data_IF_930998776799
#
_entry.id   IF_930998776799
#
_cell.length_a   1.000
_cell.length_b   1.000
_cell.length_c   1.000
_cell.angle_alpha   90.00
_cell.angle_beta   90.00
_cell.angle_gamma   90.00
#
_symmetry.space_group_name_H-M   'P 1'
#
loop_
_entity.id
_entity.type
_entity.pdbx_description
1 polymer ?
#
# COMPACT_ATOMS: atom_id res chain seq x y z
N UNK A 1 46.46 29.03 -39.15
CA UNK A 1 45.80 29.14 -37.94
C UNK A 1 44.09 29.16 -38.77
N UNK A 2 44.27 28.31 -40.29
CA UNK A 2 42.51 28.55 -41.15
C UNK A 2 42.32 27.10 -40.80
N UNK A 3 43.72 25.96 -40.74
CA UNK A 3 43.59 24.17 -40.85
C UNK A 3 43.40 23.62 -39.38
N UNK A 4 43.69 24.28 -38.25
CA UNK A 4 43.54 23.69 -37.20
C UNK A 4 41.93 24.24 -36.83
N UNK A 5 41.08 25.03 -37.49
CA UNK A 5 39.90 25.68 -36.92
C UNK A 5 39.26 24.14 -37.78
N UNK A 6 39.46 24.12 -38.87
CA UNK A 6 38.65 22.67 -39.99
C UNK A 6 38.75 21.69 -38.96
N UNK A 7 39.94 21.48 -38.74
CA UNK A 7 39.71 19.98 -37.92
C UNK A 7 39.06 19.74 -36.93
N UNK A 8 38.97 20.90 -36.11
CA UNK A 8 38.37 21.09 -34.86
C UNK A 8 36.77 21.03 -34.95
N UNK A 9 36.35 22.00 -36.50
CA UNK A 9 35.49 21.40 -36.67
C UNK A 9 34.35 20.34 -37.24
N UNK A 10 35.76 19.80 -37.37
CA UNK A 10 35.04 18.01 -37.51
C UNK A 10 35.04 17.12 -36.74
N UNK A 11 36.03 17.52 -35.53
CA UNK A 11 36.16 16.62 -34.80
C UNK A 11 34.64 16.64 -33.94
N UNK A 12 33.91 17.92 -34.27
CA UNK A 12 32.76 18.46 -33.28
C UNK A 12 31.40 17.78 -34.36
N UNK A 13 31.79 17.45 -35.43
CA UNK A 13 30.68 16.48 -36.52
C UNK A 13 30.55 15.86 -36.16
N UNK A 14 31.66 14.81 -35.75
CA UNK A 14 31.62 13.36 -35.62
C UNK A 14 30.97 12.88 -34.47
N UNK A 15 30.68 13.49 -33.40
CA UNK A 15 30.52 13.63 -32.13
C UNK A 15 29.12 13.89 -31.77
N UNK A 16 28.25 12.85 -32.92
CA UNK A 16 27.10 12.74 -32.71
C UNK A 16 26.35 12.16 -31.81
N UNK A 17 26.11 12.72 -30.63
CA UNK A 17 25.34 11.97 -29.29
C UNK A 17 23.98 11.86 -29.98
N UNK A 18 23.87 10.22 -29.97
CA UNK A 18 22.16 10.39 -30.18
C UNK A 18 21.31 10.87 -29.20
N UNK A 19 20.99 11.88 -29.36
CA UNK A 19 19.99 12.29 -28.35
C UNK A 19 19.16 11.34 -29.20
N UNK A 20 18.86 10.15 -28.11
CA UNK A 20 17.39 9.39 -28.01
C UNK A 20 16.07 10.07 -27.26
N UNK A 21 15.11 10.67 -28.11
CA UNK A 21 13.91 11.21 -27.46
C UNK A 21 13.30 10.55 -26.62
N UNK A 22 13.33 10.57 -25.37
CA UNK A 22 12.86 9.90 -24.27
C UNK A 22 11.40 9.77 -24.62
N UNK A 23 10.54 10.33 -25.21
CA UNK A 23 9.43 9.60 -25.80
C UNK A 23 9.26 9.81 -27.67
N UNK A 24 9.37 8.69 -28.42
CA UNK A 24 9.31 8.73 -29.77
C UNK A 24 8.41 9.20 -30.21
N UNK A 25 7.30 9.45 -29.22
CA UNK A 25 5.89 10.64 -30.17
C UNK A 25 5.92 11.84 -29.88
N UNK A 26 6.81 12.47 -29.30
CA UNK A 26 7.46 13.91 -29.27
C UNK A 26 5.86 14.20 -28.65
N UNK A 27 5.31 13.47 -27.32
CA UNK A 27 4.77 14.59 -26.56
C UNK A 27 4.86 15.43 -25.02
N UNK A 28 6.14 14.41 -25.15
CA UNK A 28 7.16 15.21 -23.98
C UNK A 28 7.48 16.63 -24.25
N UNK A 29 7.39 16.72 -25.63
CA UNK A 29 7.92 18.33 -25.92
C UNK A 29 7.11 19.24 -25.22
N UNK A 30 5.87 18.78 -24.88
CA UNK A 30 4.70 19.92 -24.23
C UNK A 30 4.75 19.51 -22.91
N UNK A 31 4.57 18.15 -22.73
CA UNK A 31 3.99 17.49 -21.75
C UNK A 31 4.95 17.82 -20.27
N UNK A 32 6.33 17.60 -20.84
CA UNK A 32 7.29 17.56 -19.70
C UNK A 32 7.35 19.04 -18.96
N UNK A 33 6.56 20.29 -19.16
CA UNK A 33 6.86 21.27 -18.45
C UNK A 33 5.71 21.51 -16.67
N UNK A 34 6.21 21.49 -15.76
CA UNK A 34 5.10 21.21 -14.34
C UNK A 34 4.20 22.51 -14.21
N UNK A 35 4.34 23.40 -15.18
CA UNK A 35 2.77 24.40 -15.24
C UNK A 35 1.79 24.12 -16.38
N UNK A 36 2.04 22.93 -17.06
CA UNK A 36 0.92 22.58 -18.09
C UNK A 36 -0.33 21.98 -17.42
N UNK A 37 -1.38 22.40 -17.56
CA UNK A 37 -2.37 22.04 -16.95
C UNK A 37 -3.23 23.28 -17.10
N UNK A 38 -4.89 22.88 -16.88
CA UNK A 38 -5.84 23.88 -16.63
C UNK A 38 -6.39 24.03 -15.36
N UNK A 39 -6.92 24.96 -14.71
CA UNK A 39 -8.08 25.76 -14.09
C UNK A 39 -9.48 24.90 -14.08
N UNK A 40 -10.14 23.68 -13.62
CA UNK A 40 -11.46 23.52 -13.78
C UNK A 40 -13.09 24.60 -13.49
N UNK A 41 -14.08 24.89 -13.55
CA UNK A 41 -14.79 25.08 -13.35
C UNK A 41 -15.34 25.46 -11.59
N UNK A 42 -14.78 24.50 -11.37
CA UNK A 42 -14.21 24.05 -9.88
C UNK A 42 -12.93 25.24 -8.81
N UNK A 43 -12.45 25.39 -10.27
CA UNK A 43 -11.35 26.06 -9.38
C UNK A 43 -10.11 25.22 -9.09
N UNK A 44 -10.11 23.78 -9.34
CA UNK A 44 -9.10 22.88 -9.09
C UNK A 44 -8.40 22.91 -10.37
N UNK A 45 -6.86 23.25 -10.09
CA UNK A 45 -5.78 23.06 -10.76
C UNK A 45 -5.57 21.69 -11.14
N UNK A 46 -6.14 21.36 -12.99
CA UNK A 46 -5.53 19.55 -13.27
C UNK A 46 -4.35 20.11 -13.98
N UNK A 47 -2.87 19.40 -13.11
CA UNK A 47 -1.52 19.06 -13.91
C UNK A 47 -1.90 18.27 -14.75
N UNK A 48 -1.47 18.73 -16.40
CA UNK A 48 -0.59 17.09 -17.24
C UNK A 48 0.57 17.34 -17.33
N UNK A 49 1.18 17.63 -16.49
CA UNK A 49 2.90 17.79 -16.55
C UNK A 49 3.26 16.00 -16.10
N UNK A 50 3.99 15.64 -17.18
CA UNK A 50 4.61 14.66 -17.44
C UNK A 50 5.91 14.35 -16.60
N UNK A 51 6.57 13.79 -15.95
CA UNK A 51 8.22 13.75 -15.37
C UNK A 51 8.76 12.70 -16.12
N UNK A 52 9.59 13.33 -16.88
CA UNK A 52 10.23 12.14 -17.90
C UNK A 52 11.15 11.63 -17.31
N UNK A 53 11.93 11.41 -15.94
CA UNK A 53 13.00 10.70 -15.44
C UNK A 53 11.95 9.85 -14.36
N UNK A 54 10.62 9.98 -14.18
CA UNK A 54 9.93 9.47 -13.13
C UNK A 54 9.25 8.38 -14.20
N UNK A 55 8.60 8.63 -15.49
CA UNK A 55 7.90 7.63 -16.56
C UNK A 55 8.71 7.15 -17.18
N UNK A 56 10.31 7.66 -17.47
CA UNK A 56 11.29 6.15 -17.90
C UNK A 56 11.57 5.29 -16.90
N UNK A 57 11.44 5.55 -15.42
CA UNK A 57 11.24 4.34 -14.61
C UNK A 57 10.10 3.92 -14.23
N UNK A 58 9.25 3.92 -15.10
CA UNK A 58 7.92 2.68 -14.50
C UNK A 58 7.67 1.81 -15.77
N UNK A 59 6.90 0.83 -15.74
CA UNK A 59 6.31 -0.37 -16.28
C UNK A 59 6.25 -0.14 -17.71
N UNK A 60 5.46 1.35 -17.94
CA UNK A 60 4.84 1.93 -19.25
C UNK A 60 6.08 2.51 -19.71
N UNK A 61 7.38 2.83 -19.53
CA UNK A 61 8.24 3.19 -20.41
C UNK A 61 8.42 3.04 -21.83
N UNK A 62 8.20 1.73 -22.54
CA UNK A 62 8.17 0.98 -23.48
C UNK A 62 6.96 1.02 -24.42
N UNK A 63 5.60 1.99 -23.76
CA UNK A 63 4.36 1.76 -24.15
C UNK A 63 4.18 3.44 -24.56
N UNK A 64 4.71 3.62 -26.38
CA UNK A 64 3.75 4.75 -26.68
C UNK A 64 2.80 5.65 -26.17
N UNK A 65 2.69 6.89 -25.80
CA UNK A 65 1.80 7.68 -25.16
C UNK A 65 0.26 7.17 -25.97
N UNK A 66 0.29 6.89 -27.30
CA UNK A 66 -0.83 7.13 -27.85
C UNK A 66 -1.70 5.74 -28.29
N UNK A 67 -0.20 4.60 -27.62
CA UNK A 67 -1.49 3.57 -27.44
C UNK A 67 -2.35 3.12 -26.29
N UNK A 68 -2.35 4.57 -25.01
CA UNK A 68 -3.22 4.47 -24.49
C UNK A 68 -3.86 5.59 -24.57
N UNK A 69 -3.52 6.64 -25.54
CA UNK A 69 -4.05 7.47 -25.86
C UNK A 69 -4.63 7.73 -27.17
N UNK A 70 -4.98 6.89 -27.17
CA UNK A 70 -5.41 6.75 -28.82
C UNK A 70 -6.19 7.59 -29.48
N UNK A 71 -7.19 8.09 -29.14
CA UNK A 71 -8.02 9.36 -29.78
C UNK A 71 -6.73 10.83 -30.49
N UNK A 72 -5.77 10.72 -30.20
CA UNK A 72 -4.55 11.61 -30.24
C UNK A 72 -4.21 11.27 -31.88
N UNK A 73 -4.55 11.88 -33.05
CA UNK A 73 -3.70 11.66 -34.55
C UNK A 73 -3.08 12.98 -34.85
N UNK A 74 -3.28 14.27 -34.00
CA UNK A 74 -2.38 15.23 -34.14
C UNK A 74 -1.66 16.23 -33.43
N UNK A 75 -0.62 16.57 -33.51
CA UNK A 75 0.30 17.68 -32.39
C UNK A 75 0.48 18.92 -33.30
N UNK A 76 -0.19 20.01 -32.69
CA UNK A 76 -0.90 19.87 -30.86
C UNK A 76 -2.28 19.40 -31.34
N UNK A 77 -2.55 18.77 -29.99
CA UNK A 77 -3.41 17.85 -30.52
C UNK A 77 -5.04 18.80 -29.71
N UNK A 78 -6.55 18.28 -30.39
CA UNK A 78 -7.69 19.03 -29.66
C UNK A 78 -8.34 18.38 -28.01
N UNK A 79 -8.81 19.24 -27.58
CA UNK A 79 -9.35 18.82 -26.55
C UNK A 79 -9.65 17.56 -26.37
N UNK A 80 -9.10 16.73 -24.98
CA UNK A 80 -9.38 15.29 -24.85
C UNK A 80 -11.07 15.43 -24.22
N UNK A 81 -11.85 14.70 -25.25
CA UNK A 81 -12.96 14.53 -24.56
C UNK A 81 -13.08 13.19 -24.02
N UNK A 82 -12.19 11.78 -24.73
CA UNK A 82 -12.35 10.48 -23.65
C UNK A 82 -11.45 10.39 -22.54
N UNK A 83 -11.47 9.53 -21.65
CA UNK A 83 -10.88 8.80 -20.57
C UNK A 83 -9.92 7.71 -21.10
N UNK A 84 -8.47 7.60 -20.74
CA UNK A 84 -7.74 6.30 -21.19
C UNK A 84 -8.19 5.09 -20.57
N UNK A 85 -7.81 4.18 -21.31
CA UNK A 85 -8.57 2.77 -21.23
C UNK A 85 -7.36 2.16 -21.41
N UNK A 86 -7.65 1.44 -19.91
CA UNK A 86 -6.33 0.55 -19.32
C UNK A 86 -6.31 -0.79 -19.91
N UNK A 87 -7.74 -1.01 -20.02
CA UNK A 87 -8.36 -2.68 -20.72
C UNK A 87 -7.62 -2.47 -21.90
N UNK A 88 -7.38 -1.36 -22.79
CA UNK A 88 -6.56 -1.33 -24.34
C UNK A 88 -5.56 -2.66 -24.43
N UNK A 89 -5.42 -3.57 -25.70
CA UNK A 89 -4.30 -4.43 -25.31
C UNK A 89 -2.90 -3.60 -26.02
N UNK A 90 -1.87 -3.99 -25.84
CA UNK A 90 -0.57 -3.43 -25.20
C UNK A 90 0.35 -4.69 -25.92
N UNK A 91 0.83 -3.81 -26.84
CA UNK A 91 1.84 -4.68 -28.13
C UNK A 91 3.02 -6.03 -27.51
N UNK A 92 2.61 -6.28 -26.42
CA UNK A 92 3.15 -8.33 -25.96
C UNK A 92 2.64 -9.06 -25.82
N UNK A 93 2.54 -10.01 -27.00
CA UNK A 93 2.00 -11.39 -27.24
C UNK A 93 3.37 -11.88 -26.70
N UNK A 94 3.01 -12.45 -25.12
CA UNK A 94 3.97 -13.14 -23.93
C UNK A 94 4.26 -14.29 -24.99
N UNK A 95 5.53 -15.21 -25.20
CA UNK A 95 5.78 -15.98 -26.05
C UNK A 95 5.05 -17.54 -25.45
N UNK A 96 3.97 -17.46 -24.38
CA UNK A 96 3.92 -18.15 -23.72
C UNK A 96 2.03 -18.17 -23.37
N UNK A 97 1.50 -17.11 -24.07
CA UNK A 97 0.21 -16.92 -24.15
C UNK A 97 -0.59 -16.08 -25.63
N UNK A 98 -1.64 -17.14 -26.57
CA UNK A 98 -2.11 -16.89 -27.36
C UNK A 98 -2.97 -15.35 -27.73
N UNK A 99 -2.89 -14.39 -26.53
CA UNK A 99 -3.45 -13.03 -26.36
C UNK A 99 -2.46 -12.32 -25.98
N UNK A 100 -2.79 -10.70 -26.44
CA UNK A 100 -2.03 -9.91 -25.93
C UNK A 100 -2.11 -9.46 -24.87
N UNK A 101 -1.88 -8.93 -24.17
CA UNK A 101 -1.69 -8.36 -22.52
C UNK A 101 -2.35 -6.95 -22.62
N UNK A 102 -3.67 -7.70 -21.47
CA UNK A 102 -4.85 -6.82 -21.31
C UNK A 102 -5.28 -6.79 -19.71
N UNK A 103 -5.46 -5.29 -19.03
CA UNK A 103 -6.07 -5.59 -17.57
C UNK A 103 -7.58 -5.84 -17.61
N UNK A 104 -7.96 -5.90 -18.98
CA UNK A 104 -9.37 -6.50 -19.06
C UNK A 104 -10.21 -7.61 -18.24
N UNK A 105 -9.20 -8.76 -18.12
CA UNK A 105 -9.90 -9.85 -16.92
C UNK A 105 -9.77 -9.06 -15.46
N UNK A 106 -8.64 -8.17 -14.71
CA UNK A 106 -8.50 -7.31 -13.69
C UNK A 106 -9.85 -6.21 -13.10
N UNK A 107 -10.29 -5.25 -14.45
CA UNK A 107 -10.86 -4.25 -14.88
C UNK A 107 -12.47 -5.16 -14.59
N UNK A 108 -12.64 -6.45 -15.08
CA UNK A 108 -14.06 -7.08 -15.17
C UNK A 108 -13.92 -7.61 -13.80
N UNK A 109 -12.94 -8.30 -13.03
CA UNK A 109 -12.69 -8.04 -11.46
C UNK A 109 -13.31 -7.07 -10.43
N UNK A 110 -12.36 -6.12 -10.88
CA UNK A 110 -12.77 -4.94 -10.08
C UNK A 110 -14.30 -4.43 -10.12
N UNK A 111 -14.92 -4.10 -11.67
CA UNK A 111 -15.96 -4.01 -11.83
C UNK A 111 -16.92 -4.36 -11.03
N UNK A 112 -16.67 -5.78 -10.68
CA UNK A 112 -17.96 -6.68 -10.19
C UNK A 112 -17.21 -6.18 -8.71
N UNK A 113 -16.28 -6.28 -7.89
CA UNK A 113 -16.23 -5.51 -6.46
C UNK A 113 -17.51 -4.29 -6.04
N UNK A 114 -17.49 -4.17 -5.06
CA UNK A 114 -17.97 -2.95 -4.33
C UNK A 114 -17.52 -1.86 -4.54
N UNK A 115 -16.05 -1.30 -4.90
CA UNK A 115 -15.36 -0.28 -5.53
C UNK A 115 -15.96 0.30 -6.89
N UNK A 116 -16.37 -0.94 -7.88
CA UNK A 116 -16.68 -0.86 -9.21
C UNK A 116 -17.83 0.04 -9.14
N UNK A 117 -17.68 0.97 -10.37
CA UNK A 117 -18.53 1.67 -10.76
C UNK A 117 -20.00 0.85 -11.74
N UNK A 118 -20.97 1.27 -10.77
CA UNK A 118 -22.23 0.28 -11.84
C UNK A 118 -23.13 1.32 -12.62
N UNK A 119 -23.54 0.83 -13.86
CA UNK A 119 -24.57 1.74 -14.63
C UNK A 119 -25.78 2.40 -13.56
N UNK A 120 -26.46 2.17 -12.59
CA UNK A 120 -27.29 2.14 -11.56
C UNK A 120 -27.38 3.31 -10.77
N UNK A 121 -25.87 3.26 -10.26
CA UNK A 121 -25.27 4.66 -9.18
C UNK A 121 -25.29 5.63 -9.90
N UNK A 122 -26.20 6.35 -8.72
CA UNK A 122 -26.43 7.97 -8.73
C UNK A 122 -24.96 8.92 -8.78
N UNK A 123 -24.86 10.03 -9.98
CA UNK A 123 -24.11 10.68 -9.72
C UNK A 123 -23.35 11.37 -8.86
N UNK A 124 -23.52 11.42 -7.77
CA UNK A 124 -22.53 11.08 -6.29
C UNK A 124 -22.04 10.05 -5.98
N UNK A 125 -22.96 8.87 -6.16
CA UNK A 125 -21.91 8.10 -5.77
C UNK A 125 -20.85 7.42 -6.69
N UNK A 126 -21.09 7.52 -8.07
CA UNK A 126 -20.08 7.24 -9.22
C UNK A 126 -18.99 8.31 -8.70
N UNK A 127 -19.37 9.64 -8.63
CA UNK A 127 -17.52 10.64 -8.05
C UNK A 127 -17.21 10.14 -7.05
N UNK A 128 -18.01 9.58 -5.89
CA UNK A 128 -17.18 9.14 -4.43
C UNK A 128 -16.56 7.49 -4.72
N UNK A 129 -16.74 6.93 -5.43
CA UNK A 129 -16.36 6.08 -5.91
C UNK A 129 -14.61 6.17 -6.11
N UNK A 130 -13.77 4.84 -5.83
CA UNK A 130 -11.91 5.45 -6.21
C UNK A 130 -12.13 4.58 -7.94
N UNK A 131 -11.29 5.07 -7.98
CA UNK A 131 -10.60 4.83 -9.70
C UNK A 131 -9.39 4.10 -9.72
N UNK A 132 -9.00 3.51 -10.83
CA UNK A 132 -7.66 2.65 -10.94
C UNK A 132 -6.42 3.41 -10.23
N UNK A 133 -6.50 4.88 -10.75
CA UNK A 133 -5.49 5.59 -10.05
C UNK A 133 -5.54 6.08 -8.98
N UNK A 134 -6.16 6.14 -8.03
CA UNK A 134 -6.00 5.80 -6.63
C UNK A 134 -5.53 5.01 -6.16
N UNK A 135 -5.56 3.81 -5.92
CA UNK A 135 -5.10 2.85 -5.53
C UNK A 135 -3.72 2.69 -6.23
N UNK A 136 -3.59 2.56 -7.79
CA UNK A 136 -2.53 2.85 -8.60
C UNK A 136 -1.97 4.18 -8.86
N UNK A 137 -1.19 4.74 -7.86
CA UNK A 137 -0.10 5.46 -7.99
C UNK A 137 0.81 5.00 -8.51
N UNK A 138 1.16 4.86 -9.62
CA UNK A 138 2.20 3.70 -10.37
C UNK A 138 3.72 4.03 -9.57
N UNK A 139 3.87 3.34 -8.18
CA UNK A 139 5.11 3.65 -7.60
C UNK A 139 6.46 3.40 -8.44
N UNK A 140 7.17 4.72 -8.90
CA UNK A 140 8.16 4.76 -8.83
C UNK A 140 8.87 3.62 -8.37
N UNK A 141 8.90 2.51 -9.37
CA UNK A 141 9.39 0.97 -8.61
C UNK A 141 9.92 1.29 -7.22
N UNK A 142 9.38 0.62 -6.49
CA UNK A 142 10.17 0.23 -4.73
C UNK A 142 11.44 -0.31 -5.84
N UNK A 143 12.33 -0.15 -5.06
CA UNK A 143 13.90 0.05 -5.62
C UNK A 143 14.28 -1.25 -5.15
N UNK A 144 13.95 -2.48 -5.76
CA UNK A 144 14.32 -3.66 -5.80
C UNK A 144 15.42 -3.50 -6.29
N UNK A 145 16.61 -3.62 -5.42
CA UNK A 145 17.99 -3.58 -5.66
C UNK A 145 18.11 -4.65 -6.60
N UNK A 146 19.23 -4.42 -7.63
CA UNK A 146 20.01 -5.43 -8.96
C UNK A 146 20.45 -6.91 -7.38
N UNK A 147 20.92 -6.49 -6.45
CA UNK A 147 21.57 -7.30 -5.26
C UNK A 147 20.50 -8.03 -4.75
N UNK A 148 19.13 -7.84 -4.65
CA UNK A 148 17.85 -8.66 -4.12
C UNK A 148 17.48 -9.51 -5.16
N UNK A 149 17.77 -9.90 -6.26
CA UNK A 149 17.66 -10.42 -7.45
C UNK A 149 18.65 -11.76 -7.18
N UNK A 150 18.28 -12.93 -7.23
CA UNK A 150 18.65 -14.55 -7.22
C UNK A 150 19.95 -14.17 -7.70
N UNK A 151 21.34 -14.72 -7.98
CA UNK A 151 21.97 -13.80 -8.86
C UNK A 151 22.33 -15.21 -9.42
N UNK A 152 22.12 -16.03 -9.45
CA UNK A 152 21.71 -17.42 -10.16
C UNK A 152 20.74 -17.38 -10.87
N UNK A 153 19.65 -16.98 -10.86
CA UNK A 153 18.60 -17.29 -11.54
C UNK A 153 18.84 -16.19 -12.67
N UNK A 154 19.36 -14.89 -12.62
CA UNK A 154 19.82 -13.63 -13.44
C UNK A 154 20.49 -14.23 -14.21
N UNK A 155 22.04 -14.92 -13.74
CA UNK A 155 22.84 -15.11 -14.92
C UNK A 155 22.25 -16.09 -16.25
N UNK A 156 21.42 -16.99 -15.21
CA UNK A 156 20.97 -18.15 -16.67
C UNK A 156 20.36 -17.31 -17.81
N UNK A 157 19.07 -16.40 -17.18
CA UNK A 157 18.66 -15.50 -18.08
C UNK A 157 20.08 -14.89 -19.13
N UNK A 158 20.45 -13.82 -18.30
CA UNK A 158 21.83 -13.14 -18.96
C UNK A 158 22.34 -14.05 -20.05
N UNK A 159 22.67 -15.33 -20.17
CA UNK A 159 23.40 -15.80 -21.09
C UNK A 159 22.72 -15.78 -22.61
N UNK A 160 21.67 -15.46 -22.90
CA UNK A 160 20.89 -15.45 -24.02
C UNK A 160 20.22 -13.94 -24.42
N UNK A 161 20.20 -13.22 -23.10
CA UNK A 161 19.45 -12.18 -23.35
C UNK A 161 19.99 -10.99 -22.75
N UNK A 162 19.92 -9.49 -23.21
CA UNK A 162 20.45 -8.57 -22.57
C UNK A 162 19.88 -7.90 -21.38
N UNK A 163 20.76 -7.73 -20.84
CA UNK A 163 20.87 -7.07 -19.17
C UNK A 163 19.62 -6.45 -18.76
N UNK A 164 19.42 -5.10 -19.41
CA UNK A 164 18.38 -4.41 -19.17
C UNK A 164 17.03 -4.69 -18.86
N UNK A 165 17.09 -5.72 -20.37
CA UNK A 165 15.60 -6.19 -20.80
C UNK A 165 15.15 -7.30 -19.56
N UNK A 166 16.05 -8.41 -19.13
CA UNK A 166 15.88 -9.21 -18.36
C UNK A 166 16.08 -8.85 -17.14
N UNK A 167 16.89 -8.24 -16.67
CA UNK A 167 16.94 -7.31 -15.59
C UNK A 167 15.19 -6.62 -14.98
N UNK A 168 14.89 -6.06 -15.73
CA UNK A 168 13.31 -5.08 -15.63
C UNK A 168 12.36 -6.16 -15.76
N UNK A 169 12.40 -7.42 -16.63
CA UNK A 169 10.96 -8.72 -16.62
C UNK A 169 10.81 -9.07 -15.76
N UNK A 170 12.73 -9.61 -14.92
CA UNK A 170 12.79 -10.56 -13.47
C UNK A 170 11.78 -9.42 -12.54
N UNK A 171 12.25 -7.97 -12.16
CA UNK A 171 12.05 -7.48 -11.29
C UNK A 171 10.51 -7.31 -11.54
N UNK A 172 10.10 -6.98 -12.51
CA UNK A 172 8.29 -6.90 -13.01
C UNK A 172 7.51 -8.00 -12.08
N UNK A 173 8.17 -9.75 -12.74
CA UNK A 173 7.20 -10.69 -12.63
C UNK A 173 7.81 -10.82 -11.05
N UNK A 174 9.02 -10.89 -10.38
CA UNK A 174 9.32 -11.38 -9.11
C UNK A 174 8.68 -10.38 -8.18
N UNK A 175 8.47 -9.28 -8.33
CA UNK A 175 7.80 -8.46 -7.56
C UNK A 175 6.93 -8.82 -7.39
N UNK A 176 5.39 -9.06 -8.23
CA UNK A 176 4.25 -9.48 -8.27
C UNK A 176 4.54 -11.01 -7.94
N UNK A 177 4.94 -11.99 -7.36
CA UNK A 177 5.19 -13.08 -6.55
C UNK A 177 5.79 -13.12 -5.53
N UNK A 178 6.30 -12.31 -4.99
CA UNK A 178 7.11 -12.16 -3.54
C UNK A 178 5.89 -11.88 -2.64
N UNK A 179 4.91 -10.66 -3.28
CA UNK A 179 4.11 -10.04 -2.48
C UNK A 179 2.79 -10.04 -3.00
N UNK A 180 1.54 -10.22 -2.24
CA UNK A 180 0.58 -9.50 -2.77
C UNK A 180 0.63 -8.19 -3.39
N UNK A 181 1.02 -7.17 -2.88
CA UNK A 181 1.34 -5.66 -3.23
C UNK A 181 2.21 -5.30 -3.27
N UNK A 182 2.88 -4.33 -3.44
CA UNK A 182 4.46 -3.21 -3.64
C UNK A 182 4.34 -2.43 -2.18
N UNK A 183 3.33 -2.71 -1.73
CA UNK A 183 2.67 -1.64 -0.23
C UNK A 183 3.27 -2.76 1.19
N UNK A 184 3.55 -1.66 1.77
CA UNK A 184 3.93 -2.37 3.18
C UNK A 184 2.05 -2.41 3.75
N UNK A 185 2.24 -3.33 4.90
CA UNK A 185 0.62 -3.34 5.69
C UNK A 185 0.44 -2.12 5.72
N UNK A 186 1.38 -0.94 6.12
CA UNK A 186 1.01 -0.03 7.10
C UNK A 186 0.68 0.97 5.91
N UNK A 187 0.88 1.19 4.77
CA UNK A 187 0.17 1.74 3.64
C UNK A 187 -0.69 1.56 2.80
N UNK A 188 -1.06 0.09 3.40
CA UNK A 188 -2.41 -0.41 2.79
C UNK A 188 -3.20 -0.18 3.10
N UNK A 189 -3.02 0.12 5.18
CA UNK A 189 -3.97 0.68 6.24
C UNK A 189 -4.29 1.86 6.05
N UNK A 190 -3.26 2.40 5.40
CA UNK A 190 -3.09 4.04 5.10
C UNK A 190 -4.22 4.41 3.51
N UNK A 191 -3.91 3.52 2.95
CA UNK A 191 -4.53 4.10 1.70
C UNK A 191 -5.97 3.46 1.80
N UNK A 192 -6.31 2.31 2.31
CA UNK A 192 -8.14 1.71 2.88
C UNK A 192 -8.45 2.96 3.62
N UNK A 193 -7.64 3.45 4.52
CA UNK A 193 -8.38 4.25 5.98
C UNK A 193 -9.02 6.05 5.40
N UNK A 194 -7.54 6.13 4.57
CA UNK A 194 -7.32 7.26 4.96
C UNK A 194 -8.16 8.50 3.60
N UNK A 195 -9.52 9.75 3.67
CA UNK A 195 -10.14 9.95 2.48
C UNK A 195 -10.95 9.08 1.83
N UNK A 196 -11.31 8.00 2.88
CA UNK A 196 -12.28 7.03 1.99
C UNK A 196 -13.10 6.38 3.12
N UNK A 197 -12.63 4.92 4.06
CA UNK A 197 -13.48 3.90 5.08
C UNK A 197 -13.01 4.64 6.62
N UNK A 198 -12.68 5.77 6.53
CA UNK A 198 -12.35 6.99 7.85
C UNK A 198 -13.28 7.46 8.11
N UNK A 199 -13.70 8.38 6.52
CA UNK A 199 -14.54 9.22 6.37
C UNK A 199 -15.68 9.40 6.33
N UNK A 200 -16.48 9.20 7.70
CA UNK A 200 -18.18 9.14 7.98
C UNK A 200 -18.57 9.86 7.38
N UNK A 201 -18.55 11.18 6.61
CA UNK A 201 -19.36 12.41 5.94
C UNK A 201 -19.48 11.17 4.49
N UNK A 202 -18.17 11.00 3.97
CA UNK A 202 -18.11 10.65 2.71
C UNK A 202 -18.99 8.16 2.89
N UNK A 203 -18.71 7.77 3.85
CA UNK A 203 -19.12 6.68 3.95
C UNK A 203 -20.68 6.90 4.76
N UNK A 204 -21.06 7.60 4.65
CA UNK A 204 -22.50 7.79 5.03
C UNK A 204 -23.23 8.39 3.42
N UNK A 205 -22.63 8.72 2.53
CA UNK A 205 -23.17 8.49 1.30
C UNK A 205 -23.37 7.28 0.75
N UNK A 206 -23.14 6.30 1.34
CA UNK A 206 -23.41 4.93 0.84
C UNK A 206 -24.33 4.32 1.30
N UNK A 207 -24.71 4.93 2.22
CA UNK A 207 -25.50 4.28 3.52
C UNK A 207 -25.34 3.29 4.56
N UNK A 208 -23.44 3.08 4.56
CA UNK A 208 -23.05 2.22 5.41
C UNK A 208 -23.32 2.27 6.96
N UNK A 209 -23.28 0.77 7.31
CA UNK A 209 -23.69 0.86 8.74
C UNK A 209 -22.96 0.94 9.53
N UNK A 210 -23.91 2.12 11.01
CA UNK A 210 -22.48 2.35 12.12
C UNK A 210 -21.47 1.08 12.34
N UNK A 211 -21.64 -0.10 12.03
CA UNK A 211 -20.07 -0.83 12.22
C UNK A 211 -18.97 -0.63 11.53
N UNK A 212 -20.18 -0.25 10.24
CA UNK A 212 -18.91 -0.13 8.65
C UNK A 212 -17.97 1.39 9.32
N UNK A 213 -18.69 2.48 9.86
CA UNK A 213 -18.46 3.65 9.62
C UNK A 213 -17.34 3.52 10.64
N UNK A 214 -17.31 2.92 11.84
CA UNK A 214 -16.33 2.55 12.96
C UNK A 214 -15.47 1.12 12.26
N UNK A 215 -15.14 0.55 11.54
CA UNK A 215 -14.64 -0.60 10.92
C UNK A 215 -12.92 -0.22 11.25
N UNK A 216 -12.63 1.05 11.12
CA UNK A 216 -11.17 1.21 10.42
C UNK A 216 -10.91 1.35 12.12
N UNK A 217 -11.52 2.40 13.03
CA UNK A 217 -10.94 2.66 14.44
C UNK A 217 -10.66 1.14 15.15
N UNK A 218 -12.03 0.56 14.97
CA UNK A 218 -12.27 -0.89 15.60
C UNK A 218 -10.73 -1.64 14.98
N UNK A 219 -10.66 -1.75 13.58
CA UNK A 219 -9.28 -2.61 13.32
C UNK A 219 -8.24 -2.07 13.55
N UNK A 220 -7.81 -0.85 13.73
CA UNK A 220 -6.45 -0.05 14.77
C UNK A 220 -6.11 -0.55 16.21
N UNK A 221 -7.13 -0.77 16.93
CA UNK A 221 -7.40 -0.98 17.91
C UNK A 221 -7.02 -2.46 17.98
N UNK A 222 -7.26 -3.33 17.17
CA UNK A 222 -7.33 -4.89 16.83
C UNK A 222 -5.62 -5.32 17.59
N UNK A 223 -5.29 -6.52 17.45
CA UNK A 223 -4.05 -6.49 17.53
C UNK A 223 -3.72 -7.00 16.17
N UNK A 224 -3.97 -7.11 15.01
CA UNK A 224 -3.48 -6.96 13.61
C UNK A 224 -3.37 -5.48 13.24
N UNK A 225 -4.12 -4.45 14.13
CA UNK A 225 -4.19 -2.73 13.20
C UNK A 225 -2.98 -2.62 14.28
N UNK A 226 -2.86 -2.89 15.77
CA UNK A 226 -1.43 -2.24 16.60
C UNK A 226 -0.09 -3.17 15.91
N UNK A 227 -0.19 -4.58 15.80
CA UNK A 227 1.23 -5.17 14.98
C UNK A 227 1.57 -4.06 13.72
N UNK A 228 0.52 -4.18 13.19
CA UNK A 228 0.64 -3.05 11.79
C UNK A 228 1.37 -2.07 11.74
N UNK A 229 0.52 -1.31 13.18
CA UNK A 229 1.31 0.25 13.16
C UNK A 229 2.60 0.04 13.68
N UNK A 230 3.17 -1.01 14.85
CA UNK A 230 4.32 -1.36 15.69
C UNK A 230 5.57 -1.59 14.32
N UNK A 231 5.09 -1.43 12.92
CA UNK A 231 5.78 -2.17 11.72
C UNK A 231 5.93 -3.59 11.03
N UNK A 232 4.97 -4.45 11.72
CA UNK A 232 5.15 -5.97 11.13
C UNK A 232 4.63 -5.93 10.13
N UNK A 233 5.43 -6.93 8.99
CA UNK A 233 5.18 -7.18 7.90
C UNK A 233 3.92 -8.47 7.28
N UNK A 234 4.00 -9.19 8.43
CA UNK A 234 3.53 -10.45 8.07
C UNK A 234 2.06 -10.39 9.42
N UNK A 235 1.56 -9.15 9.76
CA UNK A 235 0.24 -8.93 10.42
C UNK A 235 -0.72 -8.72 9.30
N UNK A 236 -2.12 -9.08 9.37
CA UNK A 236 -3.21 -9.00 8.95
C UNK A 236 -3.75 -7.51 8.35
N UNK A 237 -3.37 -7.03 7.38
CA UNK A 237 -4.44 -5.47 7.09
C UNK A 237 -5.47 -5.86 6.48
N UNK A 238 -5.93 -4.84 5.50
CA UNK A 238 -7.24 -4.97 5.09
C UNK A 238 -7.83 -5.64 3.82
N UNK A 239 -6.23 -6.12 3.29
CA UNK A 239 -6.91 -6.60 1.81
C UNK A 239 -6.26 -8.23 2.35
N UNK A 240 -6.06 -8.41 3.47
CA UNK A 240 -5.35 -9.64 4.15
C UNK A 240 -6.64 -10.45 4.29
N UNK A 241 -7.80 -9.64 4.89
CA UNK A 241 -9.38 -9.84 5.10
C UNK A 241 -9.96 -9.97 4.00
N UNK A 242 -10.07 -8.74 3.09
CA UNK A 242 -11.13 -8.47 2.01
C UNK A 242 -10.95 -8.57 0.70
N UNK A 243 -10.01 -9.30 0.32
CA UNK A 243 -9.25 -9.33 -0.92
C UNK A 243 -8.79 -11.01 -1.00
N UNK A 244 -8.93 -11.94 -2.56
CA UNK A 244 -8.09 -12.37 -2.37
C UNK A 244 -7.35 -12.46 -3.01
N UNK A 245 -6.19 -13.32 -3.53
CA UNK A 245 -5.05 -13.03 -4.28
C UNK A 245 -4.95 -12.05 -5.93
N UNK A 246 -6.78 -11.71 -5.87
CA UNK A 246 -6.85 -11.44 -7.29
C UNK A 246 -6.91 -9.71 -6.79
N UNK A 247 -6.62 -9.63 -5.40
CA UNK A 247 -7.00 -8.03 -4.42
C UNK A 247 -7.74 -7.02 -4.86
N UNK A 248 -8.41 -7.01 -6.45
CA UNK A 248 -9.35 -6.23 -7.03
C UNK A 248 -10.83 -6.60 -6.58
N UNK A 249 -10.50 -7.86 -5.72
CA UNK A 249 -11.98 -8.69 -5.57
C UNK A 249 -12.79 -8.39 -4.46
N UNK A 250 -12.84 -7.15 -3.67
CA UNK A 250 -13.59 -6.77 -2.73
C UNK A 250 -14.87 -6.55 -3.08
N UNK A 251 -15.63 -7.79 -2.14
CA UNK A 251 -16.97 -8.10 -1.95
C UNK A 251 -17.48 -7.81 -0.68
N UNK A 252 -18.83 -7.37 -0.93
CA UNK A 252 -20.11 -7.48 0.10
C UNK A 252 -19.79 -8.44 1.26
N UNK A 253 -19.86 -8.50 2.51
CA UNK A 253 -20.02 -9.43 3.29
C UNK A 253 -21.50 -10.81 2.91
N UNK A 254 -22.15 -10.04 2.04
CA UNK A 254 -23.07 -11.15 2.27
C UNK A 254 -23.09 -11.88 0.70
N UNK A 255 -21.98 -11.31 0.13
CA UNK A 255 -21.68 -11.67 -1.16
C UNK A 255 -20.51 -13.27 -0.85
N UNK A 256 -21.25 -14.40 -1.94
CA UNK A 256 -20.72 -15.79 -1.52
C UNK A 256 -19.41 -15.80 -1.95
N UNK A 257 -18.54 -14.71 -2.60
CA UNK A 257 -17.33 -15.12 -3.37
C UNK A 257 -16.62 -14.03 -2.54
N UNK A 258 -16.98 -13.30 -1.26
CA UNK A 258 -16.15 -12.65 -0.40
C UNK A 258 -15.48 -13.38 0.30
N UNK A 259 -14.27 -13.37 0.59
CA UNK A 259 -13.01 -13.98 1.71
C UNK A 259 -13.69 -13.55 3.20
N UNK A 260 -14.56 -12.46 3.71
CA UNK A 260 -15.13 -12.12 4.79
C UNK A 260 -16.60 -12.91 5.19
N UNK A 261 -17.06 -13.75 4.04
CA UNK A 261 -18.54 -14.21 4.13
C UNK A 261 -18.41 -15.40 4.93
N UNK A 262 -19.44 -15.31 5.66
CA UNK A 262 -19.72 -15.78 6.88
C UNK A 262 -19.29 -18.01 6.40
N UNK A 263 -19.02 -18.25 5.21
CA UNK A 263 -19.12 -19.76 4.80
C UNK A 263 -17.43 -19.70 4.81
N UNK A 264 -16.62 -18.57 4.32
CA UNK A 264 -15.73 -18.32 3.75
C UNK A 264 -14.44 -18.07 5.14
N UNK A 265 -14.68 -17.57 6.18
CA UNK A 265 -14.21 -16.76 6.99
C UNK A 265 -12.82 -17.52 7.47
N UNK A 266 -13.19 -18.78 8.14
CA UNK A 266 -12.63 -19.36 8.48
C UNK A 266 -11.66 -19.80 7.55
N UNK A 267 -11.59 -20.20 6.77
CA UNK A 267 -10.43 -20.25 5.45
C UNK A 267 -9.44 -19.15 5.55
N UNK A 268 -10.24 -18.05 5.38
CA UNK A 268 -9.62 -16.65 5.71
C UNK A 268 -8.50 -16.90 6.80
N UNK A 269 -8.71 -16.67 8.07
CA UNK A 269 -8.50 -16.96 9.03
C UNK A 269 -7.21 -18.01 8.87
N UNK A 270 -7.12 -19.18 8.21
CA UNK A 270 -6.26 -20.08 8.13
C UNK A 270 -4.74 -20.10 7.48
N UNK A 271 -5.54 -18.88 6.75
CA UNK A 271 -3.92 -18.01 6.13
C UNK A 271 -3.01 -17.99 6.76
N UNK A 272 -3.19 -17.65 7.99
CA UNK A 272 -1.90 -17.49 9.06
C UNK A 272 -2.18 -18.35 10.18
N UNK A 273 -3.37 -18.50 10.73
CA UNK A 273 -3.85 -19.46 12.02
C UNK A 273 -4.65 -21.16 11.59
N UNK A 274 -3.33 -21.48 11.28
CA UNK A 274 -4.35 -23.40 10.59
C UNK A 274 -4.61 -24.20 11.67
N UNK A 275 -4.65 -23.32 12.45
CA UNK A 275 -5.69 -24.25 13.93
C UNK A 275 -7.03 -23.50 13.75
N UNK A 276 -7.11 -22.38 13.10
CA UNK A 276 -8.66 -21.79 13.38
C UNK A 276 -9.96 -22.90 13.50
N UNK A 277 -10.62 -22.70 13.58
CA UNK A 277 -12.05 -23.35 13.63
C UNK A 277 -13.34 -22.31 14.46
N UNK A 278 -14.03 -22.87 14.12
CA UNK A 278 -15.70 -22.05 14.09
C UNK A 278 -15.40 -20.87 15.23
N UNK A 279 -14.91 -21.43 16.42
CA UNK A 279 -15.47 -20.27 17.37
C UNK A 279 -14.33 -19.43 16.86
N UNK A 280 -12.98 -19.79 16.80
CA UNK A 280 -11.83 -19.06 16.43
C UNK A 280 -12.57 -17.55 15.41
N UNK A 281 -13.56 -18.17 14.99
CA UNK A 281 -13.91 -17.31 13.73
C UNK A 281 -15.02 -16.35 13.76
N UNK A 282 -15.44 -16.59 15.20
CA UNK A 282 -16.93 -15.87 15.42
C UNK A 282 -16.11 -14.40 16.30
N UNK A 283 -14.83 -14.55 16.57
CA UNK A 283 -14.14 -13.29 17.07
C UNK A 283 -14.53 -12.31 16.38
N UNK A 284 -15.07 -11.13 16.64
CA UNK A 284 -15.55 -10.06 15.88
C UNK A 284 -14.57 -9.03 15.59
N UNK A 285 -13.65 -8.96 14.14
CA UNK A 285 -12.75 -8.34 14.04
C UNK A 285 -13.25 -6.84 14.23
N UNK A 286 -14.32 -6.05 14.06
CA UNK A 286 -14.33 -5.08 14.01
C UNK A 286 -15.30 -4.37 14.96
N UNK A 287 -15.45 -5.00 15.97
CA UNK A 287 -16.60 -4.86 17.72
C UNK A 287 -16.31 -3.64 17.81
N UNK A 288 -17.22 -2.69 17.69
CA UNK A 288 -16.92 -1.77 18.49
C UNK A 288 -17.28 -1.91 20.00
N UNK A 289 -16.46 -1.49 20.95
CA UNK A 289 -16.95 -1.53 22.48
C UNK A 289 -17.75 -0.31 23.06
N UNK A 290 -18.84 -0.48 22.80
CA UNK A 290 -19.65 0.41 23.28
C UNK A 290 -20.42 0.20 24.84
N UNK A 291 -20.88 1.14 25.46
CA UNK A 291 -21.54 0.65 26.81
C UNK A 291 -22.67 0.34 27.03
N UNK A 292 -23.29 1.13 25.47
CA UNK A 292 -24.89 1.22 25.73
C UNK A 292 -25.31 -0.35 24.42
N UNK A 293 -24.68 -0.35 23.79
CA UNK A 293 -24.94 -1.54 22.76
C UNK A 293 -23.92 -3.19 23.00
N UNK A 294 -23.22 -2.63 23.42
CA UNK A 294 -22.12 -3.96 24.08
C UNK A 294 -22.00 -3.90 25.74
N UNK A 295 -23.18 -3.98 26.52
CA UNK A 295 -22.49 -3.33 28.34
C UNK A 295 -21.73 -4.27 28.61
N UNK A 296 -21.89 -5.69 28.52
CA UNK A 296 -21.15 -6.98 29.08
C UNK A 296 -19.73 -6.76 28.51
N UNK A 297 -18.94 -6.28 26.77
CA UNK A 297 -18.09 -6.51 25.81
C UNK A 297 -17.22 -5.07 26.75
N UNK A 298 -17.84 -4.00 27.12
CA UNK A 298 -17.72 -3.09 27.77
C UNK A 298 -16.43 -3.09 29.39
N UNK A 299 -18.09 -3.52 29.97
CA UNK A 299 -17.72 -3.72 31.40
C UNK A 299 -16.46 -4.93 31.56
N UNK A 300 -16.51 -5.57 30.78
CA UNK A 300 -15.23 -6.71 31.33
C UNK A 300 -13.97 -6.24 30.46
N UNK A 301 -14.25 -5.21 29.11
CA UNK A 301 -12.58 -4.70 28.62
C UNK A 301 -12.24 -3.75 29.60
N UNK A 302 -13.23 -2.83 30.10
CA UNK A 302 -12.85 -1.96 31.45
C UNK A 302 -12.39 -2.21 32.81
N UNK A 303 -13.04 -3.46 32.95
CA UNK A 303 -12.09 -4.15 34.74
C UNK A 303 -11.23 -4.83 34.12
N UNK A 304 -11.06 -5.74 33.15
CA UNK A 304 -10.04 -5.93 32.38
C UNK A 304 -8.09 -4.84 32.68
N UNK A 305 -8.83 -3.53 31.72
CA UNK A 305 -8.18 -2.69 31.89
C UNK A 305 -7.64 -2.33 33.31
N UNK A 306 -7.92 -1.97 34.01
CA UNK A 306 -8.52 -1.45 35.25
C UNK A 306 -7.62 -2.28 36.22
N UNK A 307 -7.49 -3.74 36.39
CA UNK A 307 -6.82 -4.79 36.89
C UNK A 307 -5.79 -4.67 36.15
N UNK A 308 -5.52 -4.45 34.83
CA UNK A 308 -3.72 -4.64 34.65
C UNK A 308 -2.90 -3.29 34.90
N UNK A 309 -3.80 -2.61 34.59
CA UNK A 309 -3.03 -0.49 35.25
C UNK A 309 -2.91 -0.72 36.49
N UNK A 310 -3.80 -1.42 37.15
CA UNK A 310 -3.92 -1.39 38.41
C UNK A 310 -2.34 -2.39 39.29
N UNK A 311 -2.36 -3.40 38.29
CA UNK A 311 -1.20 -4.43 38.57
C UNK A 311 -0.05 -3.70 38.55
N UNK A 312 0.53 -3.27 37.57
CA UNK A 312 1.14 -2.56 36.52
C UNK A 312 1.95 -1.26 37.61
N UNK A 313 0.58 -0.71 38.26
CA UNK A 313 1.09 0.71 38.74
C UNK A 313 1.40 0.45 40.31
N UNK A 314 0.67 -0.77 40.38
CA UNK A 314 0.54 -1.32 41.40
C UNK A 314 2.40 -1.75 41.82
N UNK A 315 2.82 -2.91 41.11
CA UNK A 315 4.27 -2.94 41.29
C UNK A 315 5.03 -2.18 41.06
N UNK A 316 5.09 -0.91 39.83
CA UNK A 316 5.86 -0.29 39.72
C UNK A 316 6.02 1.06 41.20
N UNK A 317 4.63 1.15 41.74
CA UNK A 317 4.61 1.60 43.13
C UNK A 317 5.52 1.18 44.30
N UNK A 318 5.03 -0.61 44.33
CA UNK A 318 5.97 -0.85 45.15
C UNK A 318 7.39 -0.71 45.19
N UNK A 319 7.75 -0.89 43.70
CA UNK A 319 9.18 -0.79 43.54
C UNK A 319 10.15 0.47 43.81
N UNK A 320 8.93 1.64 43.98
CA UNK A 320 9.47 2.99 44.06
C UNK A 320 9.46 3.05 45.74
N UNK A 321 8.46 2.38 46.43
CA UNK A 321 8.68 2.49 47.81
C UNK A 321 9.67 1.83 48.20
N UNK A 322 10.18 0.51 47.84
CA UNK A 322 11.13 -0.26 48.30
C UNK A 322 12.38 0.66 47.81
N UNK A 323 12.78 1.23 46.84
CA UNK A 323 13.61 2.12 46.34
C UNK A 323 14.11 2.88 47.39
N UNK A 324 12.82 4.04 47.96
CA UNK A 324 12.95 5.04 48.73
C UNK A 324 13.25 4.54 50.02
N UNK A 325 12.43 3.24 50.64
CA UNK A 325 13.14 2.47 52.01
C UNK A 325 14.56 2.15 51.66
N UNK A 326 15.33 1.76 50.69
CA UNK A 326 16.28 1.19 50.55
C UNK A 326 17.62 2.44 50.82
N UNK A 327 16.77 3.36 50.21
CA UNK A 327 17.19 4.88 50.27
C UNK A 327 17.65 5.53 51.65
N UNK A 328 16.16 5.54 52.33
CA UNK A 328 16.77 6.19 53.54
C UNK A 328 17.47 5.23 54.58
N UNK A 329 17.47 4.04 54.37
CA UNK A 329 18.23 3.21 54.63
C UNK A 329 20.10 3.09 54.76
N UNK A 330 20.44 3.97 53.65
CA UNK A 330 21.24 4.48 53.52
C UNK A 330 22.27 3.41 52.88
N UNK A 331 21.56 2.62 51.63
CA UNK A 331 21.73 1.65 51.13
C UNK A 331 22.13 2.53 49.50
N UNK A 332 23.38 3.03 48.93
CA UNK A 332 23.31 3.19 47.52
C UNK A 332 22.45 2.48 46.41
N UNK A 333 22.09 2.49 45.53
CA UNK A 333 22.27 2.44 43.98
C UNK A 333 23.02 2.46 43.36
N UNK A 334 23.73 1.93 42.62
CA UNK A 334 24.86 1.34 41.61
C UNK A 334 24.36 0.56 40.55
N UNK A 335 24.92 1.29 39.41
CA UNK A 335 24.38 0.95 37.51
C UNK A 335 25.83 0.84 37.18
N UNK A 336 26.68 0.41 37.89
CA UNK A 336 28.23 0.13 37.44
C UNK A 336 28.22 -1.46 37.03
N UNK A 337 27.63 -2.43 37.59
CA UNK A 337 27.65 -3.85 36.98
C UNK A 337 26.27 -4.57 36.99
N UNK A 338 24.89 -3.91 36.01
CA UNK A 338 23.84 -4.37 36.50
C UNK A 338 23.21 -3.53 37.56
N UNK A 339 22.15 -3.54 37.83
CA UNK A 339 21.09 -2.78 39.07
C UNK A 339 21.17 -3.85 40.63
N UNK A 340 22.60 -3.10 41.21
CA UNK A 340 22.85 -3.56 42.26
C UNK A 340 22.84 -2.96 43.05
N UNK A 341 22.51 -3.41 44.25
CA UNK A 341 21.77 -2.53 45.80
C UNK A 341 23.06 -3.09 47.14
N UNK A 342 24.12 -1.47 47.23
CA UNK A 342 25.08 -2.10 48.35
C UNK A 342 24.87 -1.30 49.21
N UNK A 343 24.89 -1.84 50.67
CA UNK A 343 24.78 -1.59 52.18
C UNK A 343 23.75 -3.11 52.76
N UNK A 344 23.86 -2.86 53.93
CA UNK A 344 22.56 -3.59 54.97
C UNK A 344 21.56 -3.11 55.63
N UNK A 345 20.11 -3.36 55.11
CA UNK A 345 18.98 -2.38 55.82
C UNK A 345 19.34 -2.84 57.31
N UNK A 346 19.03 -0.96 57.58
CA UNK A 346 18.54 -1.34 59.22
C UNK A 346 17.49 -1.94 60.04
N UNK A 347 16.59 -2.96 58.79
CA UNK A 347 15.27 -3.37 59.18
C UNK A 347 15.03 -4.53 59.16
N UNK A 348 16.04 -5.24 58.43
CA UNK A 348 16.17 -7.03 57.94
C UNK A 348 15.90 -7.62 59.41
N UNK A 349 15.49 -8.75 59.64
CA UNK A 349 15.44 -9.77 60.64
C UNK A 349 16.98 -9.63 61.25
N UNK A 350 17.67 -9.69 62.15
CA UNK A 350 19.05 -9.81 62.47
C UNK A 350 18.60 -11.49 62.78
N UNK A 351 19.74 -12.22 61.80
CA UNK A 351 20.38 -13.63 61.81
C UNK A 351 21.17 -13.54 62.66
#
# INVERSE_FOLDING_TARGET
MTVQFLVMFSILSFSGFSAEAADKENCLMCHKYRQIGRIDEQGRKRSYYVDEHIYSNTTHRNVPCRDCHTYISKLPHDPVTEEVNCANECHIKPPFANENFSHKKIIETYNRSVHGIKPADSPQLRDAKPYCKYCHLNPIYTKVSEEQVASTSLIRCLNCHEKQGVTMAYKHITHRLRHKTSRSPQQIVQLCSKNCHEEVALMGRFKASEESLAAVETYKRSIHGKSVALGAQDAADCISCHATNAIHDVYKKDDKQATIHKANRINTCRQCHAKANDRFAQIDVHSEIDQHKKPVLYLTNTALGFAFYGSVLGLVGLMLLETYGRKKDGIKWQIRKGTTWRGQSKRGPKL
#
